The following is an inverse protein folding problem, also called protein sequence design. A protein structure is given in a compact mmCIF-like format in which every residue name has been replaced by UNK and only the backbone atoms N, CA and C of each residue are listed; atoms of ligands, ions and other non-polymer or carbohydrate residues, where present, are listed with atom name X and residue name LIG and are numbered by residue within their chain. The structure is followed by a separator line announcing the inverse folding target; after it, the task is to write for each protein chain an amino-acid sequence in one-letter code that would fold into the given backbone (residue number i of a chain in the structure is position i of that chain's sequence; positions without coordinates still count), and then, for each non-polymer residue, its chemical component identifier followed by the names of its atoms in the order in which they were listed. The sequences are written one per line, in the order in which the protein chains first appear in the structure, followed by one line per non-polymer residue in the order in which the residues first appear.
data_IF_604892169134
#
_entry.id   IF_604892169134
#
_cell.length_a   1.000
_cell.length_b   1.000
_cell.length_c   1.000
_cell.angle_alpha   90.00
_cell.angle_beta   90.00
_cell.angle_gamma   90.00
#
_symmetry.space_group_name_H-M   'P 1'
#
loop_
_entity.id
_entity.type
_entity.pdbx_description
1 polymer ?
#
# COMPACT_ATOMS: atom_id res chain seq x y z
N UNK A 1 -2.54 -8.83 3.69
CA UNK A 1 -2.75 -7.80 2.34
C UNK A 1 -3.86 -7.36 1.83
N UNK A 2 -5.14 -8.25 1.72
CA UNK A 2 -6.20 -7.70 1.73
C UNK A 2 -6.70 -6.52 2.68
N UNK A 3 -6.70 -6.79 3.72
CA UNK A 3 -7.24 -5.79 4.72
C UNK A 3 -6.31 -4.96 4.58
N UNK A 4 -5.34 -4.90 4.22
CA UNK A 4 -4.31 -3.36 4.37
C UNK A 4 -4.95 -2.58 3.27
N UNK A 5 -5.00 -2.89 2.14
CA UNK A 5 -5.34 -2.19 1.05
C UNK A 5 -6.88 -1.99 1.06
N UNK A 6 -7.90 -2.94 1.91
CA UNK A 6 -8.89 -2.31 1.93
C UNK A 6 -8.75 -1.38 2.88
N UNK A 7 -8.36 -1.38 4.52
CA UNK A 7 -8.25 -0.20 5.45
C UNK A 7 -7.36 1.13 4.65
N UNK A 8 -6.51 0.98 4.02
CA UNK A 8 -6.23 2.25 3.48
C UNK A 8 -7.08 2.76 2.53
N UNK A 9 -8.13 2.15 1.38
CA UNK A 9 -9.02 2.71 0.69
C UNK A 9 -9.88 3.37 1.53
N UNK A 10 -10.55 2.45 2.89
CA UNK A 10 -11.44 3.28 3.91
C UNK A 10 -10.68 4.45 4.17
N UNK A 11 -9.71 4.43 4.71
CA UNK A 11 -9.07 5.51 5.50
C UNK A 11 -9.29 7.05 3.92
N UNK A 12 -9.10 6.93 2.86
CA UNK A 12 -9.17 7.75 2.22
C UNK A 12 -10.15 8.47 2.05
N UNK A 13 -11.17 7.42 1.97
CA UNK A 13 -12.65 8.05 1.74
C UNK A 13 -13.45 9.05 3.08
N UNK A 14 -12.89 8.19 4.38
CA UNK A 14 -13.13 8.93 5.49
C UNK A 14 -12.60 10.25 5.45
N UNK A 15 -11.32 10.41 5.21
CA UNK A 15 -10.50 11.53 5.10
C UNK A 15 -11.25 12.41 4.09
N UNK A 16 -11.41 12.26 2.95
CA UNK A 16 -12.39 13.39 2.22
C UNK A 16 -13.42 13.49 2.63
N UNK A 17 -14.26 12.64 3.03
CA UNK A 17 -16.22 12.99 3.55
C UNK A 17 -15.96 13.66 4.36
N UNK A 18 -15.02 13.02 5.57
CA UNK A 18 -14.70 14.26 6.96
C UNK A 18 -13.89 15.34 7.17
N UNK A 19 -13.11 15.45 6.56
CA UNK A 19 -12.17 16.39 6.67
C UNK A 19 -12.70 17.57 6.00
N UNK A 20 -13.44 17.84 5.48
CA UNK A 20 -14.10 19.13 4.62
C UNK A 20 -15.29 19.86 5.65
N UNK A 21 -15.67 18.87 6.51
CA UNK A 21 -16.32 19.16 7.63
C UNK A 21 -15.36 20.40 8.69
N UNK A 22 -14.18 19.93 8.74
CA UNK A 22 -13.67 20.46 10.07
C UNK A 22 -12.82 21.64 9.98
N UNK A 23 -12.15 22.07 8.47
CA UNK A 23 -11.55 23.37 7.72
C UNK A 23 -11.52 23.35 6.59
N UNK A 24 -12.13 24.41 5.85
CA UNK A 24 -12.53 24.88 4.70
C UNK A 24 -11.14 25.36 3.89
N UNK A 25 -9.97 25.93 4.71
CA UNK A 25 -8.60 26.01 3.89
C UNK A 25 -8.05 24.74 3.25
N UNK A 26 -8.39 23.57 4.31
CA UNK A 26 -6.88 22.21 3.89
C UNK A 26 -7.37 21.16 3.00
N UNK A 27 -8.62 21.53 2.68
CA UNK A 27 -9.07 20.78 1.29
C UNK A 27 -8.16 20.41 0.31
N UNK A 28 -7.14 21.26 -0.27
CA UNK A 28 -5.77 20.89 -1.25
C UNK A 28 -4.85 20.00 -0.47
N UNK A 29 -4.40 20.36 0.87
CA UNK A 29 -3.89 19.57 1.46
C UNK A 29 -3.92 18.63 1.98
N UNK A 30 -5.35 17.89 2.20
CA UNK A 30 -6.04 16.67 2.86
C UNK A 30 -5.67 15.97 1.45
N UNK A 31 -6.42 16.60 0.04
CA UNK A 31 -6.16 15.91 -1.10
C UNK A 31 -4.97 15.68 -1.61
N UNK A 32 -4.01 16.07 -1.61
CA UNK A 32 -2.64 16.05 -1.97
C UNK A 32 -2.08 14.82 -1.16
N UNK A 33 -2.16 14.83 0.18
CA UNK A 33 -1.52 13.58 1.05
C UNK A 33 -2.09 12.41 0.48
N UNK A 34 -3.86 12.61 0.09
CA UNK A 34 -4.90 11.64 -0.20
C UNK A 34 -3.86 10.91 -1.51
N UNK A 35 -3.60 11.57 -1.93
CA UNK A 35 -3.12 11.63 -3.56
C UNK A 35 -1.86 10.62 -3.19
N UNK A 36 -0.61 11.32 -2.35
CA UNK A 36 0.30 10.59 -2.43
C UNK A 36 0.24 9.65 -1.65
N UNK A 37 -0.92 8.99 -0.70
CA UNK A 37 -0.70 8.22 -0.16
C UNK A 37 -1.70 6.71 -0.92
N UNK A 38 -2.19 7.23 -2.02
CA UNK A 38 -3.14 6.74 -3.00
C UNK A 38 -2.24 5.74 -4.05
N UNK A 39 -1.06 6.65 -4.53
CA UNK A 39 0.01 6.30 -5.02
C UNK A 39 1.07 5.47 -4.49
N UNK A 40 1.23 5.59 -3.50
CA UNK A 40 2.46 4.74 -2.63
C UNK A 40 1.81 3.42 -2.41
N UNK A 41 0.23 3.63 -2.20
CA UNK A 41 -0.42 2.37 -1.85
C UNK A 41 -0.63 1.58 -2.88
N UNK A 42 -0.45 1.81 -4.71
CA UNK A 42 -0.59 1.53 -5.75
C UNK A 42 0.72 0.91 -6.06
N UNK A 43 1.69 1.55 -6.09
CA UNK A 43 2.74 1.41 -6.11
C UNK A 43 3.18 0.21 -5.07
N UNK A 44 3.29 -0.02 -4.19
CA UNK A 44 3.86 -1.20 -3.10
C UNK A 44 2.64 -2.66 -3.85
N UNK A 45 1.20 -2.03 -3.90
CA UNK A 45 0.46 -3.13 -4.34
C UNK A 45 0.51 -4.23 -5.86
N UNK A 46 1.48 -2.58 -6.90
CA UNK A 46 2.15 -3.62 -7.83
C UNK A 46 3.55 -4.35 -7.71
N UNK A 47 4.26 -3.44 -6.85
CA UNK A 47 5.51 -4.26 -6.56
C UNK A 47 4.92 -5.66 -5.83
N UNK A 48 3.98 -5.99 -4.99
CA UNK A 48 3.83 -7.35 -4.21
C UNK A 48 2.92 -8.02 -5.21
N UNK A 49 2.51 -7.63 -6.55
CA UNK A 49 1.95 -8.51 -7.24
C UNK A 49 2.84 -9.05 -8.40
N UNK A 50 4.01 -7.92 -9.00
CA UNK A 50 5.16 -8.55 -9.87
C UNK A 50 6.13 -9.04 -9.10
N UNK A 51 6.33 -9.25 -7.71
CA UNK A 51 7.39 -10.30 -7.00
C UNK A 51 7.43 -11.80 -7.74
N UNK A 52 8.33 -11.89 -8.71
CA UNK A 52 8.37 -13.20 -8.89
C UNK A 52 8.97 -14.34 -7.61
N UNK A 53 9.10 -15.16 -7.25
CA UNK A 53 8.62 -16.04 -5.88
C UNK A 53 10.34 -16.38 -6.10
N UNK A 54 10.74 -16.00 -4.96
CA UNK A 54 12.52 -16.39 -4.42
C UNK A 54 12.77 -17.61 -5.08
N UNK A 55 13.62 -17.69 -6.17
CA UNK A 55 14.14 -18.95 -6.54
C UNK A 55 14.74 -19.35 -5.60
N UNK A 56 14.63 -20.62 -4.36
CA UNK A 56 15.78 -21.23 -3.49
C UNK A 56 17.28 -20.80 -4.08
N UNK A 57 18.39 -20.78 -3.79
CA UNK A 57 19.77 -20.26 -4.40
C UNK A 57 19.92 -22.32 -4.15
N UNK A 58 20.06 -22.44 -5.26
CA UNK A 58 20.60 -24.01 -5.47
C UNK A 58 21.56 -24.08 -4.61
N UNK A 59 22.52 -23.03 -4.34
CA UNK A 59 24.03 -23.09 -3.87
C UNK A 59 23.49 -23.17 -2.11
N UNK A 60 22.56 -22.98 -1.42
CA UNK A 60 22.11 -22.94 -0.40
C UNK A 60 20.98 -24.13 0.02
N UNK A 61 21.41 -25.01 -0.41
CA UNK A 61 20.72 -26.50 -0.36
C UNK A 61 22.01 -27.05 -0.17
N UNK A 62 21.33 -27.92 1.61
CA UNK A 62 21.89 -28.64 2.14
C UNK A 62 22.14 -29.73 1.60
N UNK A 63 23.06 -30.85 1.48
CA UNK A 63 22.74 -32.15 0.71
C UNK A 63 22.19 -32.96 1.79
N UNK A 64 21.31 -33.53 0.80
CA UNK A 64 19.94 -34.71 1.53
C UNK A 64 21.28 -35.77 1.93
N UNK A 65 21.43 -35.72 3.61
CA UNK A 65 22.23 -36.84 4.27
C UNK A 65 21.37 -38.75 3.84
N UNK A 66 21.88 -39.34 3.29
CA UNK A 66 21.52 -40.83 3.40
C UNK A 66 21.53 -41.57 4.51
#
# INVERSE_FOLDING_TARGET
MMMFFGTGILGIVIGLTVAPNFSSDSSLLITFMGVINLSLGGFFGWIFLTQQPKEEDKRKRKPKRK
#
